data_IF_766056408526
#
_entry.id   IF_766056408526
#
_cell.length_a   1.000
_cell.length_b   1.000
_cell.length_c   1.000
_cell.angle_alpha   90.00
_cell.angle_beta   90.00
_cell.angle_gamma   90.00
#
_symmetry.space_group_name_H-M   'P 1'
#
loop_
_entity.id
_entity.type
_entity.pdbx_description
1 polymer ?
#
# COMPACT_ATOMS: atom_id res chain seq x y z
N UNK A 1 12.90 12.62 -15.58
CA UNK A 1 11.96 12.38 -15.27
C UNK A 1 11.72 10.94 -15.41
N UNK A 2 11.17 10.39 -14.61
CA UNK A 2 10.83 8.79 -14.86
C UNK A 2 9.13 9.31 -15.14
N UNK A 3 8.51 8.34 -16.03
CA UNK A 3 6.94 8.41 -16.63
C UNK A 3 6.25 6.68 -16.75
N UNK A 4 7.51 5.56 -16.40
CA UNK A 4 6.59 4.54 -15.75
C UNK A 4 5.96 4.47 -15.09
N UNK A 5 5.40 3.36 -14.39
CA UNK A 5 5.52 3.18 -13.48
C UNK A 5 6.16 2.73 -11.86
N UNK A 6 5.83 2.78 -11.24
CA UNK A 6 6.59 1.99 -9.41
C UNK A 6 5.75 0.93 -8.78
N UNK A 7 6.72 -0.16 -8.73
CA UNK A 7 6.21 -1.25 -8.10
C UNK A 7 7.13 -1.75 -6.82
N UNK A 8 5.98 -2.08 -5.91
CA UNK A 8 7.03 -2.37 -5.04
C UNK A 8 7.39 -3.83 -5.21
N UNK A 9 8.75 -4.52 -4.13
CA UNK A 9 9.00 -5.73 -4.40
C UNK A 9 7.89 -6.31 -3.48
N UNK A 10 7.99 -8.07 -3.53
CA UNK A 10 7.26 -9.19 -2.72
C UNK A 10 7.41 -8.47 -1.35
N UNK A 11 6.03 -8.22 -0.38
CA UNK A 11 6.09 -7.77 0.30
C UNK A 11 6.99 -6.41 1.51
N UNK A 12 7.18 -5.80 0.14
CA UNK A 12 8.06 -4.55 0.33
C UNK A 12 7.30 -3.63 1.21
N UNK A 13 6.12 -3.38 1.23
CA UNK A 13 5.36 -2.70 2.18
C UNK A 13 5.22 -3.11 3.32
N UNK A 14 5.14 -4.44 3.68
CA UNK A 14 4.85 -4.91 4.63
C UNK A 14 5.81 -4.75 5.74
N UNK A 15 7.48 -4.35 4.94
CA UNK A 15 8.30 -4.38 5.90
C UNK A 15 8.90 -2.85 5.83
N UNK A 16 8.21 -2.04 6.07
CA UNK A 16 8.07 -0.76 6.51
C UNK A 16 8.06 -0.62 7.81
N UNK A 17 7.25 -1.76 8.76
CA UNK A 17 6.97 -1.58 9.80
C UNK A 17 7.74 -2.97 10.13
N UNK A 18 8.73 -3.26 11.44
CA UNK A 18 8.73 -3.96 11.87
C UNK A 18 8.32 -5.01 12.32
N UNK A 19 7.00 -4.84 12.80
CA UNK A 19 5.76 -5.66 12.98
C UNK A 19 5.01 -6.20 11.95
N UNK A 20 5.27 -7.61 11.38
CA UNK A 20 4.53 -8.01 10.16
C UNK A 20 3.04 -7.74 10.39
N UNK A 21 2.18 -7.80 11.43
CA UNK A 21 0.89 -8.05 12.05
C UNK A 21 0.71 -6.52 12.87
N UNK A 22 1.46 -5.51 13.16
CA UNK A 22 0.90 -4.49 13.93
C UNK A 22 -0.39 -3.88 13.57
N UNK A 23 0.29 -3.16 12.19
CA UNK A 23 -0.55 -2.03 11.59
C UNK A 23 -0.54 -2.37 9.89
N UNK A 24 -1.03 -3.32 9.21
CA UNK A 24 -1.61 -3.01 7.75
C UNK A 24 -1.97 -2.06 7.37
N UNK A 25 -2.58 -1.44 7.50
CA UNK A 25 -2.91 -0.11 7.15
C UNK A 25 -1.78 0.97 6.81
N UNK A 26 -1.14 0.95 7.76
CA UNK A 26 -0.80 2.10 7.83
C UNK A 26 0.65 1.75 6.76
N UNK A 27 1.03 0.65 6.17
CA UNK A 27 2.02 0.27 5.31
C UNK A 27 1.32 0.20 4.29
N UNK A 28 0.16 0.12 3.91
CA UNK A 28 -0.59 0.58 2.86
C UNK A 28 -0.59 1.92 2.73
N UNK A 29 -1.23 2.81 3.46
CA UNK A 29 -1.25 4.30 3.55
C UNK A 29 0.06 4.78 3.14
N UNK A 30 1.21 4.15 3.79
CA UNK A 30 2.62 5.05 3.64
C UNK A 30 3.26 4.69 2.48
N UNK A 31 2.74 3.46 1.72
CA UNK A 31 3.15 2.83 0.31
C UNK A 31 2.71 3.93 -0.76
N UNK A 32 1.16 3.79 -0.46
CA UNK A 32 0.87 4.77 -1.94
C UNK A 32 0.84 5.68 -2.27
N UNK A 33 0.95 6.67 -0.14
CA UNK A 33 1.31 8.13 -0.41
C UNK A 33 2.95 8.52 -0.87
N UNK A 34 3.77 7.95 -0.89
CA UNK A 34 4.89 7.93 -1.35
C UNK A 34 4.92 7.75 -3.16
N UNK A 35 4.06 7.27 -3.73
CA UNK A 35 4.05 6.92 -5.10
C UNK A 35 3.91 5.91 -5.56
N UNK A 36 3.95 4.83 -4.74
CA UNK A 36 4.08 3.50 -5.51
C UNK A 36 2.79 3.38 -6.09
N UNK A 37 2.36 2.93 -7.07
CA UNK A 37 1.69 2.94 -8.22
C UNK A 37 1.01 1.67 -8.61
N UNK A 38 1.93 0.46 -7.88
CA UNK A 38 1.47 -0.91 -7.72
C UNK A 38 2.03 -1.78 -7.05
N UNK A 39 1.25 -2.42 -6.20
CA UNK A 39 1.80 -3.16 -5.01
C UNK A 39 1.71 -4.24 -5.30
N UNK A 40 3.23 -5.63 -4.80
CA UNK A 40 3.32 -7.15 -5.02
C UNK A 40 2.90 -7.25 -3.35
N UNK A 41 1.83 -8.40 -4.13
CA UNK A 41 1.46 -9.03 -2.62
C UNK A 41 1.61 -10.49 -3.04
N UNK A 42 2.10 -11.32 -2.18
CA UNK A 42 2.51 -12.96 -2.95
C UNK A 42 0.85 -13.53 -1.92
N UNK A 43 0.12 -12.94 -0.97
CA UNK A 43 -0.68 -14.05 -0.28
C UNK A 43 -1.92 -13.48 -0.33
N UNK A 44 -1.86 -11.97 0.60
CA UNK A 44 -3.36 -11.56 1.16
C UNK A 44 -3.85 -10.26 0.40
N UNK A 45 -3.98 -10.68 -1.29
CA UNK A 45 -4.64 -9.67 -1.84
C UNK A 45 -5.65 -8.86 -1.47
N UNK A 46 -6.76 -9.61 -0.55
CA UNK A 46 -8.28 -9.04 0.01
C UNK A 46 -7.91 -7.88 1.02
N UNK A 47 -7.13 -8.47 2.11
CA UNK A 47 -6.49 -7.16 2.59
C UNK A 47 -6.03 -5.79 2.70
N UNK A 48 -4.99 -6.17 1.15
CA UNK A 48 -4.67 -5.10 0.86
C UNK A 48 -5.64 -4.05 0.14
N UNK A 49 -6.96 -4.73 -0.66
CA UNK A 49 -8.12 -4.19 -1.20
C UNK A 49 -9.00 -3.82 -0.44
N UNK A 50 -9.51 -4.03 1.01
CA UNK A 50 -10.33 -3.93 1.88
C UNK A 50 -9.84 -2.36 2.46
N UNK A 51 -8.20 -2.40 2.90
CA UNK A 51 -7.67 -1.58 3.43
C UNK A 51 -7.28 -0.13 2.58
N UNK A 52 -7.04 -0.72 1.52
CA UNK A 52 -7.11 0.51 0.37
C UNK A 52 -8.63 1.00 0.19
N UNK A 53 -9.64 0.48 -0.03
CA UNK A 53 -10.96 1.30 -0.23
C UNK A 53 -11.27 1.67 1.30
N UNK A 54 -10.96 1.43 2.22
CA UNK A 54 -11.21 2.11 3.43
C UNK A 54 -10.19 3.24 3.99
N UNK A 55 -9.02 3.23 3.39
CA UNK A 55 -8.40 4.67 3.10
C UNK A 55 -8.68 5.95 2.40
N UNK A 56 -9.21 5.32 0.92
CA UNK A 56 -10.08 5.98 -0.43
C UNK A 56 -11.73 6.66 0.43
N UNK A 57 -12.28 5.47 0.94
CA UNK A 57 -13.42 6.10 1.44
C UNK A 57 -13.30 6.93 2.68
N UNK A 58 -11.99 7.08 3.62
CA UNK A 58 -12.32 8.09 4.43
C UNK A 58 -10.96 9.32 4.33
N UNK A 59 -11.03 9.53 2.68
CA UNK A 59 -10.12 10.91 1.87
C UNK A 59 -8.77 10.61 2.68
N UNK A 60 -8.57 9.91 3.22
CA UNK A 60 -7.22 9.80 3.93
C UNK A 60 -5.77 9.65 2.26
N UNK A 61 -6.43 8.64 1.25
CA UNK A 61 -5.98 8.58 -0.19
C UNK A 61 -6.94 9.58 -0.77
N UNK A 62 -6.44 10.26 -1.40
CA UNK A 62 -7.24 11.25 -2.22
C UNK A 62 -7.42 10.49 -3.67
N UNK A 63 -8.49 10.33 -4.01
CA UNK A 63 -8.87 10.16 -5.61
C UNK A 63 -9.03 11.63 -6.36
N UNK A 64 -7.52 12.07 -7.04
CA UNK A 64 -7.12 13.13 -7.73
C UNK A 64 -7.84 13.06 -8.87
#
# INVERSE_FOLDING_TARGET
NFYGFVVSDCQGIDKITSNPHAKHIYTVQAGILAGIDMVMVPYNHTELFDDLTLLVKKNVILMD
#
